data_IF_404856119198
#
_entry.id   IF_404856119198
#
_cell.length_a   1.000
_cell.length_b   1.000
_cell.length_c   1.000
_cell.angle_alpha   90.00
_cell.angle_beta   90.00
_cell.angle_gamma   90.00
#
_symmetry.space_group_name_H-M   'P 1'
#
loop_
_entity.id
_entity.type
_entity.pdbx_description
1 polymer ?
#
# COMPACT_ATOMS: atom_id res chain seq x y z
N UNK A 1 21.87 2.07 8.35
CA UNK A 1 22.10 3.91 8.77
C UNK A 1 21.00 4.89 8.93
N UNK A 2 20.19 5.41 9.93
CA UNK A 2 19.15 6.26 9.83
C UNK A 2 19.20 7.07 9.20
N UNK A 3 18.16 7.56 8.64
CA UNK A 3 17.76 8.40 7.52
C UNK A 3 17.31 9.63 8.03
N UNK A 4 17.81 10.96 7.84
CA UNK A 4 17.47 12.12 8.11
C UNK A 4 16.71 12.74 6.62
N UNK A 5 15.79 12.77 6.79
CA UNK A 5 14.54 13.33 5.32
C UNK A 5 13.97 13.74 6.02
N UNK A 6 12.98 14.61 4.66
CA UNK A 6 11.67 15.28 5.04
C UNK A 6 10.35 14.04 4.52
N UNK A 7 9.07 14.29 5.11
CA UNK A 7 8.26 13.50 4.22
C UNK A 7 7.30 14.42 4.40
N UNK A 8 5.92 14.15 3.38
CA UNK A 8 5.37 15.53 3.02
C UNK A 8 3.91 14.70 4.03
N UNK A 9 2.97 15.13 5.01
CA UNK A 9 2.41 15.19 5.63
C UNK A 9 0.68 16.12 5.13
N UNK A 10 -0.08 15.52 5.21
CA UNK A 10 -1.85 16.26 5.35
C UNK A 10 -1.63 17.53 6.18
N UNK A 11 -1.73 18.79 5.58
CA UNK A 11 -1.72 19.92 5.83
C UNK A 11 -2.89 19.95 6.96
N UNK A 12 -2.98 20.23 8.12
CA UNK A 12 -3.75 20.32 9.53
C UNK A 12 -4.70 21.82 9.07
N UNK A 13 -5.97 21.62 8.44
CA UNK A 13 -6.91 22.84 7.81
C UNK A 13 -8.30 22.43 8.64
N UNK A 14 -8.67 23.87 8.93
CA UNK A 14 -10.13 23.75 9.29
C UNK A 14 -11.10 23.71 8.28
N UNK A 15 -10.73 24.02 7.15
CA UNK A 15 -11.17 23.32 6.10
C UNK A 15 -12.05 22.12 5.58
N UNK A 16 -11.38 20.47 6.22
CA UNK A 16 -11.08 19.36 6.61
C UNK A 16 -12.51 19.28 7.62
N UNK A 17 -13.26 20.46 8.67
CA UNK A 17 -14.22 20.09 9.61
C UNK A 17 -15.29 20.83 8.52
N UNK A 18 -15.26 21.07 7.41
CA UNK A 18 -16.50 21.11 7.15
C UNK A 18 -16.51 20.68 5.56
N UNK A 19 -15.71 20.15 4.75
CA UNK A 19 -15.64 19.29 3.75
C UNK A 19 -14.63 18.28 3.81
N UNK A 20 -14.37 17.42 3.88
CA UNK A 20 -13.78 16.10 3.74
C UNK A 20 -12.79 16.13 2.84
N UNK A 21 -11.29 15.84 2.78
CA UNK A 21 -10.50 15.80 1.61
C UNK A 21 -10.87 14.98 0.76
N UNK A 22 -10.61 15.71 -0.32
CA UNK A 22 -10.71 14.31 -2.01
C UNK A 22 -9.77 14.40 -2.55
N UNK A 23 -9.58 13.62 -3.49
CA UNK A 23 -8.57 13.84 -4.92
C UNK A 23 -9.44 13.06 -6.00
N UNK A 24 -10.03 14.24 -6.66
CA UNK A 24 -10.62 13.70 -8.01
C UNK A 24 -9.71 13.14 -9.48
N UNK A 25 -10.14 12.01 -9.52
CA UNK A 25 -9.02 11.15 -10.86
C UNK A 25 -9.75 11.38 -12.32
N UNK A 26 -10.12 12.25 -12.97
CA UNK A 26 -10.82 12.42 -14.39
C UNK A 26 -10.53 11.41 -15.38
N UNK A 27 -11.51 10.94 -16.12
CA UNK A 27 -11.09 10.19 -17.07
C UNK A 27 -10.54 11.31 -18.34
N UNK A 28 -10.21 10.46 -19.09
CA UNK A 28 -9.33 10.81 -20.41
C UNK A 28 -10.05 11.56 -21.35
N UNK A 29 -9.29 12.78 -21.74
CA UNK A 29 -10.07 13.85 -22.12
C UNK A 29 -11.49 14.15 -22.01
N UNK A 30 -11.99 14.10 -20.65
CA UNK A 30 -12.73 15.24 -19.81
C UNK A 30 -12.68 17.08 -20.15
N UNK A 31 -11.51 16.96 -20.64
CA UNK A 31 -11.20 18.38 -20.56
C UNK A 31 -10.62 18.91 -19.57
N UNK A 32 -10.14 18.32 -18.30
CA UNK A 32 -9.10 18.64 -17.31
C UNK A 32 -8.03 19.02 -17.35
N UNK A 33 -7.62 19.52 -16.74
CA UNK A 33 -6.03 20.06 -16.60
C UNK A 33 -5.58 19.60 -15.52
N UNK A 34 -4.42 18.90 -15.43
CA UNK A 34 -3.63 18.07 -14.44
C UNK A 34 -3.85 18.44 -13.17
N UNK A 35 -3.83 19.70 -13.17
CA UNK A 35 -3.31 21.02 -11.62
C UNK A 35 -4.62 21.50 -11.49
N UNK A 36 -5.68 21.18 -12.21
CA UNK A 36 -6.95 21.73 -11.98
C UNK A 36 -7.38 21.86 -10.53
N UNK A 37 -7.26 23.05 -9.37
CA UNK A 37 -7.74 23.30 -8.65
C UNK A 37 -8.71 22.41 -7.45
N UNK A 38 -10.14 22.02 -8.82
CA UNK A 38 -11.09 21.75 -7.83
C UNK A 38 -10.84 20.01 -8.41
N UNK A 39 -9.64 19.48 -8.88
CA UNK A 39 -9.81 18.00 -8.54
C UNK A 39 -9.47 17.70 -6.95
N UNK A 40 -8.85 18.92 -6.42
CA UNK A 40 -8.83 18.17 -4.75
C UNK A 40 -8.69 19.27 -4.01
N UNK A 41 -9.27 19.18 -2.66
CA UNK A 41 -9.15 20.12 -1.76
C UNK A 41 -7.73 19.93 -0.69
N UNK A 42 -7.10 18.90 -1.40
CA UNK A 42 -5.71 18.60 -0.42
C UNK A 42 -4.56 19.69 -0.25
N UNK A 43 -3.95 20.02 0.65
CA UNK A 43 -3.10 20.72 0.93
C UNK A 43 -1.50 19.84 1.46
N UNK A 44 -0.20 19.90 1.35
CA UNK A 44 0.85 19.15 1.66
C UNK A 44 2.11 20.35 2.53
N UNK A 45 2.20 19.68 3.85
CA UNK A 45 3.34 19.73 4.44
C UNK A 45 4.67 19.04 4.59
N UNK A 46 6.16 19.50 4.16
CA UNK A 46 6.77 18.74 4.61
C UNK A 46 7.43 19.03 6.41
N UNK A 47 7.80 17.91 6.55
CA UNK A 47 7.82 17.62 7.69
C UNK A 47 9.33 17.06 7.81
N UNK A 48 10.27 17.28 8.47
CA UNK A 48 11.70 16.85 8.97
C UNK A 48 11.74 15.27 9.69
N UNK A 49 11.63 14.36 9.52
CA UNK A 49 11.88 12.99 9.91
C UNK A 49 13.34 12.37 10.18
N UNK A 50 12.82 11.39 11.44
CA UNK A 50 14.01 10.06 11.17
C UNK A 50 13.52 8.85 10.17
N UNK A 51 14.44 8.26 9.84
CA UNK A 51 13.90 6.91 9.03
C UNK A 51 14.55 6.08 9.80
N UNK A 52 14.36 4.71 11.00
CA UNK A 52 15.21 4.26 11.61
C UNK A 52 15.33 2.88 10.26
N UNK A 53 16.83 2.60 10.58
CA UNK A 53 17.22 1.78 9.63
C UNK A 53 17.14 0.34 10.67
N UNK A 54 16.27 -0.76 10.03
CA UNK A 54 15.86 -1.84 10.57
C UNK A 54 17.27 -2.95 10.69
N UNK A 55 18.37 -2.70 9.66
CA UNK A 55 19.21 -3.26 10.07
C UNK A 55 19.84 -3.66 10.71
N UNK A 56 20.27 -4.94 10.91
CA UNK A 56 20.68 -5.18 12.28
C UNK A 56 20.19 -4.91 13.75
N UNK A 57 19.01 -4.35 13.65
CA UNK A 57 18.38 -4.19 14.60
C UNK A 57 17.30 -5.31 14.83
N UNK A 58 16.09 -5.64 15.99
CA UNK A 58 15.26 -6.40 16.41
C UNK A 58 14.14 -5.71 15.53
N UNK A 59 14.02 -6.57 14.46
CA UNK A 59 12.37 -6.03 13.49
C UNK A 59 11.25 -6.02 13.90
N UNK A 60 10.71 -5.04 13.49
CA UNK A 60 9.08 -5.15 13.70
C UNK A 60 8.25 -6.63 13.77
N UNK A 61 7.11 -6.55 14.33
CA UNK A 61 6.73 -7.51 14.40
C UNK A 61 5.74 -7.49 13.57
N UNK A 62 4.48 -8.00 12.43
CA UNK A 62 3.67 -7.97 12.10
C UNK A 62 2.55 -7.47 13.35
N UNK A 63 2.29 -8.77 13.97
CA UNK A 63 1.69 -8.32 15.34
C UNK A 63 1.68 -7.03 16.19
N UNK A 64 2.50 -6.50 16.39
CA UNK A 64 2.61 -5.33 17.09
C UNK A 64 2.52 -4.26 16.57
N UNK A 65 3.52 -3.76 15.51
CA UNK A 65 3.81 -2.79 14.63
C UNK A 65 3.20 -2.67 13.46
N UNK A 66 2.33 -3.47 13.10
CA UNK A 66 1.54 -3.77 11.75
C UNK A 66 2.50 -4.16 10.26
N UNK A 67 3.62 -4.37 10.42
CA UNK A 67 4.19 -4.66 9.74
C UNK A 67 5.74 -5.25 10.17
N UNK A 68 6.10 -6.29 8.97
CA UNK A 68 7.48 -7.09 9.36
C UNK A 68 8.22 -6.87 8.22
N UNK A 69 9.42 -7.06 8.31
CA UNK A 69 10.28 -7.84 6.88
C UNK A 69 10.60 -9.20 7.53
N UNK A 70 10.02 -10.13 6.30
CA UNK A 70 10.76 -11.53 6.74
C UNK A 70 11.79 -11.87 5.42
N UNK A 71 12.40 -13.40 5.72
CA UNK A 71 12.99 -14.09 5.05
C UNK A 71 12.46 -15.02 4.10
N UNK A 72 12.23 -14.44 2.66
CA UNK A 72 11.60 -15.54 1.69
C UNK A 72 12.26 -15.48 0.07
N UNK A 73 12.54 -16.70 -0.12
CA UNK A 73 13.48 -16.58 -1.76
C UNK A 73 12.51 -17.35 -2.26
N UNK A 74 12.03 -16.50 -3.21
CA UNK A 74 10.84 -17.11 -4.38
C UNK A 74 11.92 -18.00 -5.57
N UNK A 75 10.94 -19.06 -5.44
CA UNK A 75 10.89 -20.05 -6.52
C UNK A 75 10.92 -18.95 -8.27
N UNK A 76 9.98 -17.92 -8.62
CA UNK A 76 9.93 -17.45 -9.60
C UNK A 76 10.66 -15.95 -9.51
N UNK A 77 11.73 -16.23 -9.92
CA UNK A 77 13.09 -14.98 -9.69
C UNK A 77 12.34 -14.34 -11.00
N UNK A 78 11.79 -14.37 -12.00
CA UNK A 78 11.39 -13.40 -13.06
C UNK A 78 9.83 -14.27 -13.38
N UNK A 79 9.03 -12.87 -13.85
CA UNK A 79 7.59 -13.28 -14.35
C UNK A 79 7.64 -12.98 -15.43
N UNK A 80 7.45 -14.10 -16.20
CA UNK A 80 7.39 -14.00 -18.16
C UNK A 80 6.41 -14.43 -18.18
N UNK A 81 5.61 -14.94 -18.08
CA UNK A 81 4.28 -15.59 -18.62
C UNK A 81 3.58 -15.38 -17.25
N UNK A 82 1.91 -15.49 -17.83
CA UNK A 82 0.78 -15.21 -16.49
C UNK A 82 1.21 -16.82 -15.66
N UNK A 83 1.16 -17.99 -16.23
CA UNK A 83 1.25 -19.21 -15.15
C UNK A 83 2.72 -18.75 -14.44
N UNK A 84 3.76 -17.91 -14.95
CA UNK A 84 4.86 -17.34 -13.37
C UNK A 84 3.82 -17.15 -12.43
N UNK A 85 3.14 -15.50 -12.93
CA UNK A 85 2.09 -14.94 -11.91
C UNK A 85 1.71 -15.84 -10.82
N UNK A 86 0.88 -16.34 -11.53
CA UNK A 86 0.38 -17.13 -10.98
C UNK A 86 0.32 -18.44 -10.21
N UNK A 87 2.22 -18.81 -10.46
CA UNK A 87 2.94 -19.64 -9.21
C UNK A 87 3.23 -18.88 -8.16
N UNK A 88 3.56 -17.70 -8.75
CA UNK A 88 3.84 -16.95 -7.56
C UNK A 88 3.45 -16.14 -6.56
N UNK A 89 1.89 -15.81 -6.89
CA UNK A 89 0.65 -15.64 -6.01
C UNK A 89 0.53 -16.84 -5.11
N UNK A 90 0.42 -17.90 -5.52
CA UNK A 90 0.53 -19.87 -4.98
C UNK A 90 1.16 -19.18 -4.30
N UNK A 91 2.80 -19.50 -4.36
CA UNK A 91 3.77 -19.17 -3.23
C UNK A 91 3.74 -18.03 -2.38
N UNK A 92 2.95 -17.07 -2.65
CA UNK A 92 3.06 -15.85 -1.44
C UNK A 92 1.70 -16.23 -0.91
N UNK A 93 1.10 -17.00 -1.65
CA UNK A 93 -0.40 -17.49 -0.29
C UNK A 93 0.08 -18.46 0.86
N UNK A 94 1.19 -19.38 0.25
CA UNK A 94 1.66 -20.54 0.98
C UNK A 94 2.53 -19.73 2.30
N UNK A 95 3.72 -18.77 2.07
CA UNK A 95 4.35 -18.38 2.94
C UNK A 95 3.19 -17.49 3.80
N UNK A 96 2.15 -16.83 3.01
CA UNK A 96 1.50 -15.73 4.43
C UNK A 96 0.41 -16.42 5.04
N UNK A 97 0.22 -17.91 4.65
CA UNK A 97 -0.56 -18.98 5.70
C UNK A 97 -0.18 -19.97 6.57
N UNK A 98 1.23 -20.05 6.46
CA UNK A 98 2.47 -20.55 7.32
C UNK A 98 2.88 -19.59 8.58
N UNK A 99 3.55 -18.30 7.84
CA UNK A 99 3.47 -17.12 8.13
C UNK A 99 2.47 -16.76 9.53
N UNK A 100 1.26 -16.47 8.99
CA UNK A 100 0.01 -15.91 9.92
C UNK A 100 -0.65 -16.84 10.96
N UNK A 101 -0.56 -18.51 10.49
CA UNK A 101 -1.30 -19.64 10.83
C UNK A 101 -2.48 -19.32 10.47
N UNK A 102 -2.39 -18.70 9.30
CA UNK A 102 -3.73 -18.50 8.90
C UNK A 102 -4.74 -19.79 8.31
N UNK A 103 -6.59 -20.00 8.85
CA UNK A 103 -7.07 -20.77 7.82
C UNK A 103 -6.97 -20.76 6.28
N UNK A 104 -7.12 -19.59 5.95
CA UNK A 104 -7.21 -19.48 4.26
C UNK A 104 -6.24 -17.94 4.10
N UNK A 105 -5.62 -18.18 2.81
CA UNK A 105 -5.23 -16.78 2.55
C UNK A 105 -5.83 -16.64 0.75
N UNK A 106 -6.11 -15.75 0.35
CA UNK A 106 -6.23 -15.61 -1.22
C UNK A 106 -5.71 -14.20 -1.48
N UNK A 107 -4.70 -14.51 -2.90
CA UNK A 107 -3.86 -13.24 -3.45
C UNK A 107 -4.97 -12.96 -4.67
N UNK A 108 -5.64 -11.96 -3.83
CA UNK A 108 -6.65 -11.32 -5.27
C UNK A 108 -6.21 -10.34 -6.05
N UNK A 109 -4.90 -9.70 -5.89
CA UNK A 109 -4.10 -8.88 -6.74
C UNK A 109 -2.56 -8.77 -7.14
N UNK A 110 -1.90 -8.79 -7.65
CA UNK A 110 -0.68 -8.56 -8.05
C UNK A 110 -0.35 -7.70 -9.05
N UNK A 111 0.58 -6.91 -8.47
CA UNK A 111 1.15 -5.38 -9.30
C UNK A 111 2.69 -5.33 -9.34
N UNK A 112 2.94 -5.65 -10.63
CA UNK A 112 4.65 -5.50 -11.34
C UNK A 112 5.03 -4.47 -11.42
N UNK A 113 5.68 -3.44 -10.49
CA UNK A 113 6.54 -1.96 -10.97
C UNK A 113 7.73 -1.92 -11.60
N UNK A 114 7.86 -0.66 -12.41
CA UNK A 114 9.38 -0.72 -12.90
C UNK A 114 9.72 0.96 -12.58
N UNK A 115 10.58 0.52 -12.56
CA UNK A 115 11.64 1.99 -11.75
C UNK A 115 11.66 2.79 -13.14
N UNK A 116 11.03 3.58 -13.83
CA UNK A 116 10.69 4.66 -14.70
C UNK A 116 11.30 5.79 -14.69
N UNK A 117 11.77 6.52 -15.10
CA UNK A 117 11.88 7.96 -15.42
C UNK A 117 10.39 8.86 -15.26
N UNK A 118 9.58 9.54 -14.14
CA UNK A 118 8.49 9.92 -14.27
C UNK A 118 8.20 10.73 -15.79
N UNK A 119 7.60 10.48 -16.03
CA UNK A 119 6.70 11.49 -17.66
C UNK A 119 5.96 12.53 -17.09
N UNK A 120 6.09 13.76 -17.34
CA UNK A 120 4.72 14.88 -17.17
C UNK A 120 3.85 14.74 -17.53
N UNK A 121 3.20 13.66 -17.77
CA UNK A 121 1.79 13.20 -18.57
C UNK A 121 0.57 12.85 -17.09
N UNK A 122 -0.34 13.73 -17.66
CA UNK A 122 -1.83 13.30 -16.82
C UNK A 122 -2.07 11.88 -16.86
N UNK A 123 -2.54 11.18 -15.28
CA UNK A 123 -2.63 10.15 -14.88
C UNK A 123 -3.74 9.96 -15.54
N UNK A 124 -4.05 9.05 -16.56
CA UNK A 124 -4.95 8.78 -17.69
C UNK A 124 -5.69 7.20 -16.87
N UNK A 125 -6.89 7.84 -16.05
CA UNK A 125 -7.68 6.48 -15.83
C UNK A 125 -8.23 5.71 -16.59
N UNK A 126 -8.31 5.96 -17.90
CA UNK A 126 -8.88 4.86 -19.10
C UNK A 126 -7.75 4.24 -19.73
N UNK A 127 -6.72 5.01 -19.55
CA UNK A 127 -5.53 4.30 -20.39
C UNK A 127 -4.45 3.39 -19.13
N UNK A 128 -4.83 1.96 -19.12
CA UNK A 128 -4.07 0.85 -18.46
C UNK A 128 -2.64 1.13 -18.57
N UNK A 129 -1.90 1.98 -19.31
CA UNK A 129 -0.04 1.91 -19.26
C UNK A 129 0.05 3.52 -18.70
N UNK A 130 -0.78 4.34 -18.54
CA UNK A 130 -0.67 5.40 -17.72
C UNK A 130 0.43 5.10 -16.48
N UNK A 131 1.69 5.80 -16.52
CA UNK A 131 2.53 5.91 -15.24
C UNK A 131 2.03 6.48 -13.96
N UNK A 132 1.43 5.87 -13.16
CA UNK A 132 0.84 6.62 -11.79
C UNK A 132 2.30 7.58 -11.47
N UNK A 133 1.93 8.55 -10.98
CA UNK A 133 2.92 9.36 -9.52
C UNK A 133 2.98 8.26 -8.67
N UNK A 134 4.15 8.43 -7.84
CA UNK A 134 4.39 8.00 -6.51
C UNK A 134 3.42 8.66 -5.54
N UNK A 135 2.86 8.19 -5.17
CA UNK A 135 1.92 8.69 -4.20
C UNK A 135 2.53 9.64 -3.49
N UNK A 136 1.51 10.97 -3.34
CA UNK A 136 2.02 12.24 -1.97
C UNK A 136 1.49 11.79 -1.11
N UNK A 137 2.38 12.36 -0.44
CA UNK A 137 2.07 12.54 1.41
C UNK A 137 2.05 11.20 2.09
N UNK A 138 2.47 10.91 3.00
CA UNK A 138 2.08 9.47 4.37
C UNK A 138 1.04 9.40 4.13
N UNK A 139 0.41 7.90 4.29
CA UNK A 139 -0.93 7.61 3.81
C UNK A 139 -1.27 6.11 4.61
N UNK A 140 -2.35 5.07 4.85
CA UNK A 140 -2.66 4.08 4.55
C UNK A 140 -3.53 4.08 3.30
N UNK A 141 -3.44 2.71 2.50
CA UNK A 141 -4.14 2.73 1.36
C UNK A 141 -5.85 2.46 1.85
N UNK A 142 -6.32 2.16 2.92
CA UNK A 142 -7.54 1.52 3.42
C UNK A 142 -8.07 2.04 4.06
N UNK A 143 -9.26 2.52 4.30
CA UNK A 143 -9.81 2.91 5.55
C UNK A 143 -10.62 1.63 5.93
N UNK A 144 -11.77 2.21 7.25
CA UNK A 144 -12.29 0.97 7.64
C UNK A 144 -13.03 0.42 7.14
N UNK A 145 -13.85 1.84 6.44
CA UNK A 145 -15.03 1.03 5.66
C UNK A 145 -14.56 0.31 3.77
N UNK A 146 -13.24 1.27 3.30
CA UNK A 146 -12.73 0.58 2.23
C UNK A 146 -12.52 -0.69 2.27
N UNK A 147 -12.02 -0.73 3.19
CA UNK A 147 -11.18 -2.10 3.89
C UNK A 147 -12.70 -3.54 4.04
N UNK A 148 -13.67 -2.94 4.33
CA UNK A 148 -14.67 -4.07 4.32
C UNK A 148 -15.52 -4.02 2.96
N UNK A 149 -15.07 -2.72 2.12
CA UNK A 149 -15.94 -2.94 1.01
C UNK A 149 -15.08 -3.83 0.02
N UNK A 150 -13.69 -3.63 0.42
CA UNK A 150 -12.48 -4.87 -0.68
C UNK A 150 -13.18 -6.30 0.05
N UNK A 151 -13.09 -6.47 1.06
CA UNK A 151 -13.70 -7.68 1.19
C UNK A 151 -14.48 -8.85 1.14
N UNK A 152 -15.63 -7.34 0.31
CA UNK A 152 -16.90 -8.28 -0.33
C UNK A 152 -17.03 -8.23 -1.85
N UNK A 153 -15.72 -7.36 -2.29
CA UNK A 153 -15.94 -7.25 -3.50
C UNK A 153 -14.72 -8.27 -4.37
N UNK A 154 -14.01 -8.36 -3.56
CA UNK A 154 -12.37 -9.39 -4.12
C UNK A 154 -12.64 -10.75 -3.57
N UNK A 155 -13.26 -11.00 -2.39
CA UNK A 155 -13.54 -12.54 -1.62
C UNK A 155 -14.27 -13.40 -3.08
N UNK A 156 -14.02 -14.46 -3.25
CA UNK A 156 -14.68 -15.29 -4.09
C UNK A 156 -15.82 -15.86 -3.09
N UNK A 157 -17.51 -16.27 -3.78
CA UNK A 157 -18.47 -16.22 -2.91
C UNK A 157 -18.75 -17.55 -2.43
N UNK A 158 -17.97 -18.82 -2.71
CA UNK A 158 -17.59 -19.91 -2.10
C UNK A 158 -16.63 -19.56 -0.75
N UNK A 159 -16.13 -18.96 -0.76
CA UNK A 159 -14.93 -18.54 0.69
C UNK A 159 -15.76 -17.81 1.39
N UNK A 160 -16.81 -16.68 1.15
CA UNK A 160 -17.56 -16.02 1.45
C UNK A 160 -18.50 -17.15 2.53
N UNK A 161 -19.14 -17.90 1.98
CA UNK A 161 -20.10 -18.73 2.10
C UNK A 161 -19.79 -19.42 3.46
N UNK A 162 -18.31 -20.02 3.57
CA UNK A 162 -17.96 -20.41 3.87
C UNK A 162 -17.22 -19.69 6.08
N UNK A 163 -16.63 -18.78 5.53
CA UNK A 163 -15.95 -17.76 6.12
C UNK A 163 -16.49 -16.75 6.89
N UNK A 164 -17.62 -16.14 6.09
CA UNK A 164 -18.58 -14.76 6.58
C UNK A 164 -19.46 -15.31 7.46
N UNK A 165 -19.63 -16.54 8.23
CA UNK A 165 -20.85 -16.90 8.77
C UNK A 165 -19.91 -17.25 10.55
N UNK A 166 -18.70 -17.28 10.43
CA UNK A 166 -17.77 -18.19 11.46
C UNK A 166 -17.08 -17.23 12.57
N UNK A 167 -17.26 -15.64 12.49
CA UNK A 167 -16.55 -14.89 13.66
C UNK A 167 -15.13 -15.36 13.34
N UNK A 168 -14.89 -15.28 12.11
CA UNK A 168 -13.27 -15.19 11.85
C UNK A 168 -13.09 -14.06 11.92
N UNK A 169 -11.41 -14.04 11.55
CA UNK A 169 -10.43 -12.60 11.95
C UNK A 169 -10.16 -12.19 10.51
N UNK A 170 -10.65 -11.53 9.54
CA UNK A 170 -10.04 -10.73 8.36
C UNK A 170 -9.24 -9.97 8.01
N UNK A 171 -7.89 -10.23 7.06
CA UNK A 171 -6.87 -9.57 7.34
C UNK A 171 -6.42 -8.79 5.77
N UNK A 172 -6.11 -8.04 5.04
CA UNK A 172 -5.74 -7.64 4.21
C UNK A 172 -3.91 -7.09 4.29
N UNK A 173 -3.57 -7.90 4.07
CA UNK A 173 -2.09 -7.91 4.24
C UNK A 173 -1.10 -7.59 2.96
N UNK A 174 -0.61 -6.58 2.37
CA UNK A 174 -0.04 -5.89 1.38
C UNK A 174 1.75 -6.91 1.98
N UNK A 175 1.94 -7.83 0.65
CA UNK A 175 3.82 -8.23 0.63
C UNK A 175 4.25 -7.57 -0.18
N UNK A 176 5.35 -7.20 -0.07
CA UNK A 176 6.00 -6.05 -1.00
C UNK A 176 7.38 -6.22 -0.57
N UNK A 177 8.12 -6.86 -1.83
CA UNK A 177 9.43 -6.79 -1.97
C UNK A 177 10.10 -6.12 -2.78
N UNK A 178 11.08 -5.07 -2.83
CA UNK A 178 11.90 -4.10 -2.77
C UNK A 178 12.43 -3.62 -4.37
N UNK A 179 11.48 -2.99 -5.50
CA UNK A 179 11.71 -2.81 -6.60
C UNK A 179 12.57 -3.76 -8.04
N UNK A 180 12.21 -3.90 -9.38
CA UNK A 180 12.26 -3.78 -10.16
C UNK A 180 12.44 -5.58 -11.42
N UNK A 181 11.57 -5.25 -12.39
CA UNK A 181 11.92 -5.34 -13.87
C UNK A 181 11.66 -7.06 -14.57
N UNK A 182 10.45 -7.35 -14.67
CA UNK A 182 10.19 -7.75 -16.42
C UNK A 182 8.41 -7.13 -16.68
N UNK A 183 8.40 -7.18 -18.26
CA UNK A 183 7.54 -6.60 -18.86
C UNK A 183 6.00 -7.86 -19.58
N UNK A 184 5.51 -7.30 -19.33
CA UNK A 184 4.04 -7.89 -20.53
C UNK A 184 2.64 -7.36 -20.20
N UNK A 185 1.71 -7.35 -21.16
CA UNK A 185 0.55 -6.47 -21.07
C UNK A 185 -0.39 -7.06 -20.12
N UNK A 186 -0.43 -6.12 -18.69
CA UNK A 186 -1.16 -6.62 -17.78
C UNK A 186 -3.00 -6.17 -18.31
N UNK A 187 -3.67 -6.92 -18.22
CA UNK A 187 -5.01 -7.18 -18.22
C UNK A 187 -5.46 -6.59 -16.59
N UNK A 188 -6.70 -5.81 -17.15
CA UNK A 188 -7.73 -5.36 -15.81
C UNK A 188 -7.35 -5.39 -14.30
N UNK A 189 -6.74 -3.98 -13.49
CA UNK A 189 -6.76 -3.99 -12.41
C UNK A 189 -6.90 -2.71 -11.42
N UNK A 190 -7.98 -2.50 -10.48
CA UNK A 190 -7.61 -1.80 -9.28
C UNK A 190 -8.39 -2.68 -7.77
N UNK A 191 -7.79 -2.69 -6.66
CA UNK A 191 -6.91 -2.00 -6.18
C UNK A 191 -5.75 -2.87 -5.33
N UNK A 192 -4.33 -2.11 -4.92
CA UNK A 192 -3.13 -2.99 -4.53
C UNK A 192 -2.86 -4.21 -3.88
N UNK A 193 -2.72 -5.28 -3.31
CA UNK A 193 -1.93 -6.00 -3.06
C UNK A 193 -0.77 -6.39 -2.56
N UNK A 194 0.27 -6.47 -3.89
CA UNK A 194 1.34 -7.20 -3.66
C UNK A 194 2.47 -6.31 -4.52
N UNK A 195 3.55 -6.33 -3.81
CA UNK A 195 4.33 -5.27 -4.78
C UNK A 195 6.04 -6.18 -4.89
N UNK A 196 6.62 -6.06 -5.84
CA UNK A 196 7.50 -7.30 -5.98
C UNK A 196 9.08 -6.97 -6.82
N UNK A 197 10.49 -6.90 -6.78
CA UNK A 197 11.53 -6.35 -7.52
C UNK A 197 11.75 -8.01 -7.38
N UNK A 198 13.26 -7.65 -8.61
CA UNK A 198 14.32 -8.38 -9.46
C UNK A 198 15.66 -8.20 -9.72
N UNK A 199 16.37 -6.77 -8.96
CA UNK A 199 17.26 -6.64 -8.82
C UNK A 199 17.77 -7.02 -7.05
N UNK A 200 19.30 -7.38 -7.28
CA UNK A 200 19.76 -8.39 -5.99
C UNK A 200 19.74 -6.91 -4.89
N UNK A 201 19.69 -5.79 -4.71
CA UNK A 201 19.52 -4.67 -3.85
C UNK A 201 18.94 -3.55 -4.34
N UNK A 202 17.99 -2.96 -3.56
CA UNK A 202 17.71 -1.66 -3.47
C UNK A 202 18.09 -0.31 -3.01
N UNK A 203 18.64 0.64 -3.76
CA UNK A 203 19.56 1.64 -3.07
C UNK A 203 18.81 3.03 -3.74
N UNK A 204 17.21 3.00 -5.08
CA UNK A 204 16.86 3.77 -5.49
C UNK A 204 15.44 4.10 -4.84
N UNK A 205 15.16 5.17 -4.46
CA UNK A 205 13.66 4.98 -3.54
C UNK A 205 13.34 4.03 -2.43
N UNK A 206 13.92 3.51 -1.80
CA UNK A 206 13.32 2.63 -0.36
C UNK A 206 12.12 3.17 -0.11
N UNK A 207 11.55 1.79 0.24
CA UNK A 207 9.90 1.89 1.04
C UNK A 207 10.40 2.84 2.42
N UNK A 208 9.44 3.47 3.04
CA UNK A 208 9.31 3.78 4.42
C UNK A 208 7.89 3.28 5.02
N UNK A 209 7.83 2.72 6.16
CA UNK A 209 6.83 2.15 6.85
C UNK A 209 6.56 2.61 7.99
N UNK A 210 5.65 3.29 8.67
CA UNK A 210 5.53 4.07 9.86
C UNK A 210 4.44 2.83 10.70
N UNK A 211 5.64 2.70 11.97
CA UNK A 211 4.78 1.69 12.92
C UNK A 211 3.43 2.06 13.68
N UNK A 212 2.30 1.74 13.36
CA UNK A 212 0.88 2.27 13.51
C UNK A 212 1.02 2.13 15.06
N UNK A 213 1.43 1.78 16.03
CA UNK A 213 1.27 1.91 17.67
C UNK A 213 1.99 3.47 18.12
N UNK A 214 2.24 4.04 16.62
CA UNK A 214 3.16 5.47 17.22
C UNK A 214 1.84 6.19 16.02
N UNK A 215 0.89 5.95 15.44
CA UNK A 215 -0.13 7.20 14.58
C UNK A 215 -1.00 6.93 15.70
N UNK A 216 -1.49 7.92 16.08
CA UNK A 216 -2.80 8.23 16.84
C UNK A 216 -3.83 7.97 15.70
N UNK A 217 -5.05 7.46 16.26
CA UNK A 217 -5.89 7.77 15.44
C UNK A 217 -6.44 8.68 14.32
N UNK A 218 -6.35 10.21 15.43
CA UNK A 218 -6.57 11.49 14.86
C UNK A 218 -5.90 12.17 14.23
N UNK A 219 -4.80 11.22 13.96
CA UNK A 219 -3.75 11.97 12.75
C UNK A 219 -3.97 11.60 11.78
N UNK A 220 -5.11 10.00 11.71
CA UNK A 220 -5.99 9.70 10.19
C UNK A 220 -6.48 10.09 9.79
N UNK A 221 -6.29 10.95 8.76
CA UNK A 221 -7.82 11.46 7.97
C UNK A 221 -8.21 11.11 6.49
N UNK A 222 -9.57 10.48 6.58
CA UNK A 222 -10.11 9.95 5.30
C UNK A 222 -10.28 10.69 4.78
N UNK A 223 -9.74 10.47 3.47
CA UNK A 223 -9.80 11.58 2.35
C UNK A 223 -10.51 10.50 0.66
N UNK A 224 -11.41 11.11 0.09
CA UNK A 224 -12.19 10.47 -1.10
C UNK A 224 -11.21 10.60 -1.64
N UNK A 225 -10.98 9.26 -2.37
CA UNK A 225 -10.58 9.26 -4.53
C UNK A 225 -11.90 8.98 -5.32
N UNK A 226 -12.23 10.06 -6.48
CA UNK A 226 -13.20 9.89 -6.63
C UNK A 226 -12.66 9.62 -8.73
N UNK A 227 -12.83 8.64 -9.07
CA UNK A 227 -12.59 8.07 -10.07
C UNK A 227 -14.09 8.23 -11.03
N UNK A 228 -14.28 7.62 -12.12
CA UNK A 228 -15.65 8.26 -13.07
C UNK A 228 -16.95 7.26 -12.43
N UNK A 229 -16.28 6.24 -12.44
CA UNK A 229 -16.96 4.82 -12.21
C UNK A 229 -17.10 4.25 -10.54
N UNK A 230 -15.93 4.68 -9.85
CA UNK A 230 -16.10 4.76 -8.69
C UNK A 230 -15.55 5.41 -7.78
N UNK A 231 -16.00 5.41 -6.31
CA UNK A 231 -15.16 6.15 -5.31
C UNK A 231 -14.31 5.29 -3.87
N UNK A 232 -13.29 5.20 -3.86
CA UNK A 232 -12.54 4.49 -2.75
C UNK A 232 -12.08 5.56 -1.98
N UNK A 233 -11.62 5.32 -0.88
CA UNK A 233 -11.20 6.34 0.36
C UNK A 233 -9.70 5.60 0.58
N UNK A 234 -9.09 6.59 1.52
CA UNK A 234 -7.64 6.42 1.74
C UNK A 234 -7.45 7.13 3.38
N UNK A 235 -6.55 7.09 4.02
CA UNK A 235 -6.17 8.02 5.46
C UNK A 235 -5.14 8.33 4.80
N UNK A 236 -4.86 9.47 4.62
CA UNK A 236 -3.82 10.56 5.36
C UNK A 236 -3.16 10.74 6.07
N UNK A 237 -1.95 11.03 6.71
CA UNK A 237 -1.27 11.17 7.98
C UNK A 237 -1.22 13.29 8.08
N UNK A 238 -2.01 13.22 9.08
CA UNK A 238 -1.54 14.58 9.57
C UNK A 238 -0.44 14.21 10.57
N UNK A 239 0.85 15.18 10.72
CA UNK A 239 1.83 14.93 11.16
C UNK A 239 1.97 14.98 13.01
N UNK A 240 2.55 13.65 13.36
CA UNK A 240 3.05 14.16 14.79
C UNK A 240 4.43 13.79 15.18
N UNK A 241 5.28 14.00 15.88
CA UNK A 241 6.56 14.01 16.54
C UNK A 241 6.60 12.38 16.74
N UNK A 242 5.35 11.95 17.20
CA UNK A 242 5.35 10.19 17.89
C UNK A 242 5.47 9.30 16.89
N UNK A 243 5.40 10.06 15.67
CA UNK A 243 5.49 8.93 14.34
C UNK A 243 6.53 8.26 14.05
N UNK A 244 6.79 6.93 14.23
CA UNK A 244 7.87 6.21 14.31
C UNK A 244 8.22 5.17 13.07
N UNK A 245 8.67 5.96 12.03
CA UNK A 245 9.57 5.90 10.50
C UNK A 245 10.21 4.13 10.86
N UNK A 246 10.48 3.76 9.93
CA UNK A 246 11.30 2.87 9.60
C UNK A 246 11.19 1.81 7.84
N UNK A 247 13.15 2.08 7.71
CA UNK A 247 13.05 0.78 6.23
C UNK A 247 14.45 0.46 6.53
N UNK A 248 14.77 -0.74 5.91
CA UNK A 248 15.17 -1.48 5.72
C UNK A 248 16.46 -1.00 4.22
N UNK A 249 18.00 -1.08 5.35
CA UNK A 249 19.08 -0.31 4.43
C UNK A 249 19.46 -1.83 3.15
N UNK A 250 19.72 -2.19 2.55
CA UNK A 250 19.92 -2.75 1.37
C UNK A 250 19.62 -3.80 1.20
N UNK A 251 18.19 -3.58 0.88
CA UNK A 251 17.06 -4.51 1.32
C UNK A 251 17.11 -5.56 -0.56
N UNK A 252 16.93 -6.50 -0.14
CA UNK A 252 17.17 -7.79 -0.87
C UNK A 252 15.96 -8.49 -1.84
N UNK A 253 15.54 -8.71 -2.68
CA UNK A 253 14.54 -9.36 -3.10
C UNK A 253 13.70 -10.35 -2.43
N UNK A 254 14.66 -11.24 -1.54
CA UNK A 254 14.89 -11.88 -0.26
C UNK A 254 13.93 -11.55 0.93
N UNK A 255 14.31 -10.29 1.15
CA UNK A 255 13.27 -9.60 2.09
C UNK A 255 12.24 -8.76 1.96
N UNK A 256 11.06 -9.58 1.38
CA UNK A 256 10.09 -8.46 1.36
C UNK A 256 9.68 -7.79 2.90
N UNK A 257 8.74 -6.96 2.72
CA UNK A 257 8.17 -6.13 4.01
C UNK A 257 6.24 -6.85 3.29
N UNK A 258 6.26 -7.17 4.73
CA UNK A 258 4.69 -7.84 5.48
C UNK A 258 3.75 -6.78 5.63
N UNK A 259 2.69 -5.77 5.32
CA UNK A 259 1.98 -4.93 5.95
C UNK A 259 0.84 -5.54 6.15
N UNK A 260 -0.04 -5.12 7.18
CA UNK A 260 -1.23 -5.02 7.33
C UNK A 260 -1.82 -3.47 7.17
N UNK A 261 -2.72 -3.90 6.27
CA UNK A 261 -3.71 -2.93 5.46
C UNK A 261 -4.87 -2.75 6.33
N UNK A 262 -5.73 -3.79 6.74
CA UNK A 262 -6.91 -4.08 7.18
C UNK A 262 -7.10 -5.15 7.89
N UNK A 263 -7.70 -4.80 9.22
CA UNK A 263 -7.65 -6.04 9.48
C UNK A 263 -9.12 -6.16 10.73
N UNK A 264 -10.25 -7.01 10.91
CA UNK A 264 -11.62 -6.93 11.16
C UNK A 264 -11.21 -6.85 12.95
N UNK A 265 -10.66 -7.57 13.28
CA UNK A 265 -10.01 -7.47 14.71
C UNK A 265 -8.53 -6.51 15.28
N UNK A 266 -8.53 -5.48 14.38
CA UNK A 266 -7.88 -4.76 15.06
C UNK A 266 -8.41 -3.47 16.08
N UNK A 267 -7.26 -3.89 17.02
CA UNK A 267 -7.66 -2.68 18.22
C UNK A 267 -7.23 -1.70 18.13
N UNK A 268 -6.34 -0.53 18.84
CA UNK A 268 -5.80 0.24 18.24
C UNK A 268 -4.31 0.34 17.40
N UNK A 269 -4.35 -0.62 16.79
CA UNK A 269 -2.74 -1.41 16.60
C UNK A 269 -2.47 -2.13 15.38
N UNK A 270 -3.14 -2.12 14.43
CA UNK A 270 -3.54 -3.43 13.16
C UNK A 270 -3.41 -2.82 11.82
N UNK A 271 -2.85 -1.13 11.76
CA UNK A 271 -2.92 -0.51 9.92
C UNK A 271 -1.47 0.28 10.06
N UNK A 272 -0.68 -0.86 9.23
CA UNK A 272 0.81 0.30 8.55
C UNK A 272 0.22 1.21 7.79
N UNK A 273 0.77 2.68 8.10
CA UNK A 273 1.29 3.76 6.86
C UNK A 273 2.64 3.91 6.07
#
# INVERSE_FOLDING_TARGET
MDVQTTLEYLTDSSKYNIEKPFLVYPAANDGWEADDPRLHNISWSERPVVIRDVRNREPPAAETSGFQWIEHKTAFPKIVEEADMEGYMREVESVLLNHFKADKVICYDCILRENRPLRNEAFDTDNKLSVDRPPRGAHVDYTLESGVSILKDMVPDNIKEEYFQGGYRFRIIKYAPLMNNVIFPVAETLPNSLWRPLLAKCEDRPLAVCDFSSIDPEDLIAADRVYPHKRSEIFYLQYRPSHSWHWLSNQTPNEPVIMTMFDTKAGPHARCA
#
